data_IF_264641960634
#
_entry.id   IF_264641960634
#
_cell.length_a   1.000
_cell.length_b   1.000
_cell.length_c   1.000
_cell.angle_alpha   90.00
_cell.angle_beta   90.00
_cell.angle_gamma   90.00
#
_symmetry.space_group_name_H-M   'P 1'
#
loop_
_entity.id
_entity.type
_entity.pdbx_description
1 polymer ?
#
# COMPACT_ATOMS: atom_id res chain seq x y z
N UNK A 1 0.55 -5.44 1.70
CA UNK A 1 -0.79 -4.51 2.04
C UNK A 1 -2.11 -5.46 1.78
N UNK A 2 -2.24 -6.37 1.43
CA UNK A 2 -2.92 -7.48 1.88
C UNK A 2 -3.22 -7.80 3.40
N UNK A 3 -2.36 -8.51 3.83
CA UNK A 3 -2.43 -8.32 5.37
C UNK A 3 -2.74 -7.13 6.51
N UNK A 4 -1.74 -6.00 5.75
CA UNK A 4 -2.49 -4.81 6.63
C UNK A 4 -4.05 -4.82 6.33
N UNK A 5 -4.69 -4.85 5.29
CA UNK A 5 -5.99 -5.01 4.31
C UNK A 5 -6.87 -5.61 5.62
N UNK A 6 -6.33 -6.91 6.24
CA UNK A 6 -7.06 -7.62 6.70
C UNK A 6 -6.95 -7.13 8.23
N UNK A 7 -6.37 -6.30 8.48
CA UNK A 7 -6.09 -5.78 9.86
C UNK A 7 -4.95 -6.42 10.68
N UNK A 8 -3.99 -7.42 10.19
CA UNK A 8 -3.13 -8.49 10.56
C UNK A 8 -1.78 -7.66 10.29
N UNK A 9 -1.69 -7.37 11.93
CA UNK A 9 0.16 -6.64 11.80
C UNK A 9 1.04 -7.13 11.01
N UNK A 10 1.62 -5.95 10.35
CA UNK A 10 3.14 -6.38 9.39
C UNK A 10 4.09 -6.19 10.20
N UNK A 11 5.52 -7.20 10.43
CA UNK A 11 6.55 -7.02 10.79
C UNK A 11 7.11 -7.16 9.41
N UNK A 12 8.42 -6.22 8.81
CA UNK A 12 8.68 -6.56 7.59
C UNK A 12 10.52 -5.68 7.90
N UNK A 13 10.86 -6.10 6.02
CA UNK A 13 12.42 -5.53 5.89
C UNK A 13 12.22 -3.85 5.62
N UNK A 14 13.43 -3.17 5.80
CA UNK A 14 13.33 -1.77 5.02
C UNK A 14 13.56 -1.66 3.18
N UNK A 15 13.70 -2.63 2.98
CA UNK A 15 12.96 -2.79 1.38
C UNK A 15 11.87 -3.38 1.32
N UNK A 16 11.42 -3.59 2.13
CA UNK A 16 9.77 -4.03 1.67
C UNK A 16 8.77 -2.97 1.62
N UNK A 17 9.17 -2.06 2.91
CA UNK A 17 8.38 -0.93 2.90
C UNK A 17 8.78 0.29 2.50
N UNK A 18 10.15 0.62 1.75
CA UNK A 18 10.66 1.48 1.16
C UNK A 18 9.53 2.48 -0.16
N UNK A 19 9.07 1.04 -1.30
CA UNK A 19 8.10 2.00 -2.02
C UNK A 19 6.33 2.10 -1.14
N UNK A 20 6.27 1.77 0.11
CA UNK A 20 5.17 2.68 0.50
C UNK A 20 5.58 3.78 1.37
N UNK A 21 4.39 4.37 1.50
CA UNK A 21 4.34 5.75 2.17
C UNK A 21 3.58 5.13 3.62
N UNK A 22 3.90 4.06 4.33
CA UNK A 22 3.30 3.63 5.55
C UNK A 22 4.66 3.96 6.67
N UNK A 23 4.31 4.31 7.88
CA UNK A 23 4.99 4.62 8.76
C UNK A 23 5.72 3.68 9.41
N UNK A 24 7.12 3.46 9.74
CA UNK A 24 7.98 2.86 10.93
C UNK A 24 6.96 2.90 12.17
N UNK A 25 6.43 1.98 12.90
CA UNK A 25 6.09 1.71 14.08
C UNK A 25 4.54 2.43 14.32
N UNK A 26 4.13 2.69 13.23
CA UNK A 26 2.91 3.12 13.59
C UNK A 26 1.95 1.86 12.58
N UNK A 27 2.11 2.28 11.29
CA UNK A 27 1.34 1.45 10.36
C UNK A 27 1.93 -0.08 10.19
N UNK A 28 3.23 -0.56 10.84
CA UNK A 28 4.17 -1.70 10.41
C UNK A 28 5.32 -1.33 11.10
N UNK A 29 5.89 -2.19 11.80
CA UNK A 29 7.18 -2.64 12.30
C UNK A 29 8.33 -3.12 11.05
N UNK A 30 9.51 -2.40 11.25
CA UNK A 30 10.86 -2.36 10.27
C UNK A 30 11.55 -3.19 10.69
N UNK A 31 12.06 -4.74 10.78
CA UNK A 31 13.09 -5.34 10.96
C UNK A 31 14.52 -5.74 10.28
N UNK A 32 15.85 -5.80 10.56
CA UNK A 32 16.92 -5.83 9.34
C UNK A 32 17.46 -7.17 9.73
N UNK A 33 16.82 -7.85 10.87
CA UNK A 33 17.88 -9.28 10.86
C UNK A 33 17.38 -10.42 11.89
N UNK A 34 17.12 -11.09 12.07
CA UNK A 34 16.60 -12.45 12.99
C UNK A 34 16.29 -12.17 13.98
N UNK A 35 17.20 -11.32 14.93
CA UNK A 35 16.77 -11.16 15.99
C UNK A 35 15.82 -9.98 16.68
N UNK A 36 16.00 -9.18 15.67
CA UNK A 36 15.05 -7.70 15.68
C UNK A 36 13.65 -8.21 15.38
N UNK A 37 13.58 -9.21 14.15
CA UNK A 37 12.55 -9.64 14.16
C UNK A 37 11.63 -10.58 15.00
N UNK A 38 12.41 -11.59 15.94
CA UNK A 38 12.44 -12.44 16.87
C UNK A 38 12.01 -11.66 17.74
N UNK A 39 12.63 -10.70 18.56
CA UNK A 39 12.16 -9.03 18.75
C UNK A 39 10.40 -8.52 19.10
N UNK A 40 10.55 -8.36 17.79
CA UNK A 40 8.93 -7.42 17.27
C UNK A 40 7.96 -8.43 17.56
N UNK A 41 8.75 -9.77 16.75
CA UNK A 41 7.04 -11.15 16.93
C UNK A 41 6.71 -11.12 17.96
N UNK A 42 7.46 -11.09 19.22
CA UNK A 42 6.90 -11.65 20.46
C UNK A 42 6.38 -10.07 21.42
N UNK A 43 7.20 -8.98 20.97
CA UNK A 43 6.34 -7.79 21.53
C UNK A 43 4.49 -7.60 20.97
N UNK A 44 4.99 -8.37 19.69
CA UNK A 44 3.40 -8.25 19.38
C UNK A 44 2.79 -8.83 19.56
N UNK A 45 3.14 -10.07 19.94
CA UNK A 45 1.88 -11.51 20.35
C UNK A 45 1.82 -11.61 22.42
N UNK A 46 3.04 -10.57 22.57
CA UNK A 46 2.91 -10.12 23.81
C UNK A 46 1.88 -9.22 24.20
N UNK A 47 1.43 -8.21 23.27
CA UNK A 47 0.91 -6.75 23.75
C UNK A 47 -0.16 -6.51 23.08
N UNK A 48 -1.37 -7.12 23.60
CA UNK A 48 -2.61 -7.17 22.68
C UNK A 48 -3.06 -5.58 22.11
N UNK A 49 -2.93 -4.82 22.86
CA UNK A 49 -2.88 -3.30 22.55
C UNK A 49 -2.28 -2.56 21.20
N UNK A 50 -1.04 -3.13 21.46
CA UNK A 50 -0.03 -2.78 20.52
C UNK A 50 -0.51 -3.44 19.11
N UNK A 51 -0.96 -5.09 19.00
CA UNK A 51 -1.47 -6.00 18.29
C UNK A 51 -2.86 -5.21 17.47
N UNK A 52 -3.65 -4.37 18.16
CA UNK A 52 -4.52 -3.53 17.89
C UNK A 52 -4.34 -2.39 17.22
N UNK A 53 -3.37 -1.84 17.70
CA UNK A 53 -3.11 -0.54 16.94
C UNK A 53 -2.11 -0.13 15.45
N UNK A 54 -1.44 -2.10 15.40
CA UNK A 54 -0.64 -1.84 14.13
C UNK A 54 -2.02 -2.51 13.26
N UNK A 55 -2.40 -3.61 13.56
CA UNK A 55 -3.81 -4.05 12.25
C UNK A 55 -4.35 -2.41 12.12
N UNK A 56 -5.04 -1.92 13.37
CA UNK A 56 -5.91 -0.90 12.41
C UNK A 56 -5.42 0.02 11.61
N UNK A 57 -3.94 0.13 12.19
CA UNK A 57 -3.06 1.40 11.31
C UNK A 57 -3.10 1.36 10.36
N UNK A 58 -2.71 -0.49 10.23
CA UNK A 58 -2.49 -0.99 8.78
C UNK A 58 -3.53 -1.10 7.59
N UNK A 59 -4.35 -1.59 8.28
CA UNK A 59 -5.67 -1.38 7.45
C UNK A 59 -6.13 0.02 7.11
N UNK A 60 -5.95 1.12 7.48
CA UNK A 60 -6.13 2.33 7.41
C UNK A 60 -5.67 2.76 6.44
N UNK A 61 -4.41 2.35 6.88
CA UNK A 61 -3.31 2.83 5.49
C UNK A 61 -3.42 2.64 3.78
N UNK A 62 -4.02 1.28 4.00
CA UNK A 62 -4.75 0.68 2.82
C UNK A 62 -5.44 0.96 2.48
N UNK A 63 -6.67 1.51 3.03
CA UNK A 63 -8.06 1.81 3.05
C UNK A 63 -7.85 3.55 2.40
N UNK A 64 -6.72 3.94 2.98
CA UNK A 64 -6.65 5.60 3.14
C UNK A 64 -5.68 5.69 0.91
N UNK A 65 -4.75 5.23 0.87
CA UNK A 65 -3.53 5.22 -0.72
C UNK A 65 -3.89 4.31 -1.11
N UNK A 66 -4.33 3.08 -0.73
CA UNK A 66 -4.23 2.05 -1.89
C UNK A 66 -5.83 1.72 -2.28
N UNK A 67 -6.45 2.38 -2.50
CA UNK A 67 -7.98 2.64 -2.65
C UNK A 67 -8.45 1.77 -4.63
N UNK A 68 -8.15 0.71 -4.94
CA UNK A 68 -8.49 0.54 -6.26
C UNK A 68 -9.03 0.72 -7.26
N UNK A 69 -10.25 1.33 -6.44
CA UNK A 69 -11.33 1.72 -7.35
C UNK A 69 -10.91 3.30 -8.02
N UNK A 70 -10.21 4.07 -7.02
CA UNK A 70 -9.55 5.55 -7.72
C UNK A 70 -8.55 5.57 -8.25
N UNK A 71 -7.37 4.04 -8.35
CA UNK A 71 -6.36 3.92 -8.96
C UNK A 71 -6.67 3.81 -10.29
N UNK A 72 -8.16 2.82 -10.96
CA UNK A 72 -8.75 2.15 -11.41
C UNK A 72 -9.01 3.51 -12.61
N UNK A 73 -10.22 4.04 -11.87
CA UNK A 73 -10.76 5.23 -12.80
C UNK A 73 -9.47 6.24 -12.89
N UNK A 74 -8.42 6.81 -12.28
CA UNK A 74 -7.35 7.36 -12.73
C UNK A 74 -7.00 6.55 -13.71
N UNK A 75 -6.38 5.14 -14.23
CA UNK A 75 -6.22 5.06 -15.13
C UNK A 75 -6.92 4.73 -16.37
N UNK A 76 -8.30 4.27 -16.18
CA UNK A 76 -8.94 4.38 -17.55
C UNK A 76 -9.53 5.94 -17.94
N UNK A 77 -9.13 6.88 -17.15
CA UNK A 77 -8.77 8.23 -17.59
C UNK A 77 -7.96 9.06 -18.64
N UNK A 78 -6.41 8.19 -18.16
CA UNK A 78 -5.77 8.61 -19.09
C UNK A 78 -5.73 7.48 -20.10
N UNK A 79 -6.93 6.22 -20.21
CA UNK A 79 -6.50 5.50 -21.37
C UNK A 79 -7.32 6.30 -22.51
N UNK A 80 -8.78 6.91 -21.84
CA UNK A 80 -9.48 7.81 -22.81
C UNK A 80 -9.32 8.88 -23.29
N UNK A 81 -7.91 9.68 -22.66
CA UNK A 81 -7.47 10.84 -23.18
C UNK A 81 -6.42 10.38 -24.55
N UNK A 82 -5.78 9.11 -23.97
CA UNK A 82 -5.18 8.47 -25.02
C UNK A 82 -5.72 8.30 -26.28
N UNK A 83 -6.63 7.69 -26.07
CA UNK A 83 -7.62 7.23 -27.69
C UNK A 83 -8.01 8.08 -28.11
N UNK A 84 -8.96 9.34 -27.32
CA UNK A 84 -9.12 10.35 -27.77
C UNK A 84 -8.22 11.18 -28.55
N UNK A 85 -7.38 11.19 -28.19
CA UNK A 85 -6.09 12.33 -28.54
C UNK A 85 -5.60 11.39 -30.09
N UNK A 86 -5.27 10.41 -29.82
CA UNK A 86 -4.85 9.29 -31.32
C UNK A 86 -5.93 9.77 -32.50
N UNK A 87 -8.10 9.64 -32.02
CA UNK A 87 -8.51 9.11 -33.04
C UNK A 87 -8.29 10.88 -33.75
N UNK A 88 -8.15 12.19 -33.05
CA UNK A 88 -8.26 13.46 -33.43
C UNK A 88 -6.90 13.45 -34.29
N UNK A 89 -5.56 12.70 -34.18
CA UNK A 89 -4.84 13.21 -35.04
C UNK A 89 -5.02 12.39 -36.10
N UNK A 90 -5.57 10.94 -36.28
CA UNK A 90 -5.98 10.33 -37.31
C UNK A 90 -6.71 10.61 -38.39
N UNK A 91 -7.61 11.68 -37.86
CA UNK A 91 -8.69 12.15 -39.13
C UNK A 91 -8.07 13.40 -39.58
N UNK A 92 -7.12 14.58 -39.12
CA UNK A 92 -6.31 15.31 -39.67
C UNK A 92 -5.64 14.68 -40.92
N UNK A 93 -5.06 13.58 -41.00
CA UNK A 93 -4.11 13.03 -42.11
C UNK A 93 -4.85 12.36 -43.60
N UNK A 94 -6.72 12.76 -43.03
CA UNK A 94 -7.20 12.28 -44.47
C UNK A 94 -8.35 13.58 -45.25
N UNK A 95 -7.44 14.30 -44.98
CA UNK A 95 -8.13 15.84 -45.59
C UNK A 95 -6.52 15.61 -46.85
#
# INVERSE_FOLDING_TARGET
LEAMACATPVITTPRAVSALQAVPGEDVLVADNAADFASAILDVLGNPAKQEMLGSNGRRYVETTHQWAAIANQLETIYQETINTHSQQVAWVRE
#
